data_IF_792941576354
#
_entry.id   IF_792941576354
#
_cell.length_a   1.000
_cell.length_b   1.000
_cell.length_c   1.000
_cell.angle_alpha   90.00
_cell.angle_beta   90.00
_cell.angle_gamma   90.00
#
_symmetry.space_group_name_H-M   'P 1'
#
loop_
_entity.id
_entity.type
_entity.pdbx_description
1 polymer ?
#
# COMPACT_ATOMS: atom_id res chain seq x y z
N UNK A 1 7.70 23.52 -12.14
CA UNK A 1 8.29 22.28 -11.45
C UNK A 1 6.94 21.41 -11.50
N UNK A 2 6.73 20.44 -12.38
CA UNK A 2 6.03 19.32 -12.72
C UNK A 2 5.54 18.53 -11.47
N UNK A 3 4.10 18.60 -10.33
CA UNK A 3 3.93 18.06 -9.36
C UNK A 3 3.61 16.86 -10.01
N UNK A 4 4.15 15.65 -9.15
CA UNK A 4 4.35 14.00 -9.53
C UNK A 4 2.85 13.84 -9.38
N UNK A 5 2.13 12.91 -9.70
CA UNK A 5 0.35 12.63 -10.04
C UNK A 5 0.89 11.66 -8.33
N UNK A 6 -0.49 11.51 -7.59
CA UNK A 6 -0.57 10.58 -6.40
C UNK A 6 -0.64 9.08 -6.97
N UNK A 7 0.57 8.18 -6.59
CA UNK A 7 0.04 6.73 -7.27
C UNK A 7 -0.91 5.76 -7.06
N UNK A 8 -2.12 6.72 -7.46
CA UNK A 8 -3.53 5.57 -7.01
C UNK A 8 -3.44 4.71 -8.13
N UNK A 9 -3.92 3.19 -7.21
CA UNK A 9 -4.29 2.70 -8.00
C UNK A 9 -3.87 1.25 -7.62
N UNK A 10 -4.19 -0.27 -7.81
CA UNK A 10 -3.18 -1.45 -7.41
C UNK A 10 -2.02 -1.65 -7.42
N UNK A 11 -1.38 -2.33 -6.43
CA UNK A 11 0.11 -2.23 -6.60
C UNK A 11 0.45 -3.49 -5.79
N UNK A 12 1.29 -4.50 -6.63
CA UNK A 12 1.74 -5.88 -6.27
C UNK A 12 3.28 -5.97 -6.17
N UNK A 13 4.54 -6.68 -5.43
CA UNK A 13 5.21 -7.07 -5.36
C UNK A 13 5.44 -7.64 -6.61
N UNK A 14 5.08 -8.69 -6.99
CA UNK A 14 4.94 -9.27 -8.09
C UNK A 14 3.43 -9.26 -9.00
N UNK A 15 4.34 -9.93 -10.42
CA UNK A 15 2.62 -9.75 -10.80
C UNK A 15 1.88 -10.72 -10.90
N UNK A 16 2.20 -12.24 -10.32
CA UNK A 16 1.84 -13.28 -9.76
C UNK A 16 0.49 -12.62 -8.46
N UNK A 17 1.00 -11.41 -7.84
CA UNK A 17 0.36 -11.42 -6.93
C UNK A 17 -0.29 -9.81 -7.31
N UNK A 18 -0.82 -9.60 -8.28
CA UNK A 18 -1.79 -8.66 -8.62
C UNK A 18 -2.88 -9.65 -8.99
N UNK A 19 -3.04 -10.92 -9.47
CA UNK A 19 -4.55 -11.67 -9.50
C UNK A 19 -5.63 -11.51 -8.47
N UNK A 20 -4.98 -11.86 -7.40
CA UNK A 20 -5.81 -12.73 -5.42
C UNK A 20 -5.15 -12.49 -4.74
N UNK A 21 -5.95 -12.14 -3.55
CA UNK A 21 -5.45 -13.49 -2.50
C UNK A 21 -5.54 -14.58 -2.27
N UNK A 22 -4.76 -15.24 -3.63
CA UNK A 22 -4.24 -16.11 -3.09
C UNK A 22 -3.34 -16.73 -2.33
N UNK A 23 -3.08 -18.14 -1.96
CA UNK A 23 -2.62 -18.95 -0.95
C UNK A 23 -1.34 -18.96 -0.42
N UNK A 24 -0.43 -18.12 -1.44
CA UNK A 24 0.54 -17.37 -2.15
C UNK A 24 1.61 -16.31 -0.57
N UNK A 25 0.24 -15.93 0.25
CA UNK A 25 0.38 -14.79 1.61
C UNK A 25 0.74 -13.45 0.89
N UNK A 26 0.46 -12.95 -0.54
CA UNK A 26 0.87 -11.56 -0.46
C UNK A 26 -0.37 -11.02 -0.81
N UNK A 27 -0.58 -10.19 0.03
CA UNK A 27 -1.83 -9.20 -0.24
C UNK A 27 -1.49 -7.82 -1.01
N UNK A 28 -2.50 -7.43 -2.00
CA UNK A 28 -2.47 -6.08 -3.11
C UNK A 28 -2.18 -5.23 -2.06
N UNK A 29 -1.59 -4.36 -1.86
CA UNK A 29 -1.42 -2.76 -1.47
C UNK A 29 -2.47 -2.18 -2.63
N UNK A 30 -3.58 -1.85 -2.22
CA UNK A 30 -4.35 -0.82 -2.69
C UNK A 30 -4.06 0.88 -2.25
N UNK A 31 -3.81 1.49 -3.00
CA UNK A 31 -3.43 3.30 -2.90
C UNK A 31 -4.59 3.85 -3.24
N UNK A 32 -5.74 4.46 -2.76
CA UNK A 32 -6.74 4.99 -2.84
C UNK A 32 -6.14 6.47 -2.97
N UNK A 33 -7.21 7.92 -2.98
CA UNK A 33 -7.01 9.37 -3.35
C UNK A 33 -6.57 9.67 -1.44
N UNK A 34 -7.46 8.78 -0.85
CA UNK A 34 -7.31 8.93 0.94
C UNK A 34 -7.31 8.39 2.18
N UNK A 35 -7.03 6.89 1.43
CA UNK A 35 -6.68 5.75 2.34
C UNK A 35 -5.80 4.91 1.53
N UNK A 36 -4.95 4.12 2.13
CA UNK A 36 -4.40 3.01 1.83
C UNK A 36 -4.87 1.70 2.23
N UNK A 37 -5.10 0.45 1.92
CA UNK A 37 -5.06 -0.73 2.31
C UNK A 37 -4.30 -1.81 1.73
N UNK A 38 -4.00 -2.83 2.74
CA UNK A 38 -3.31 -3.87 2.21
C UNK A 38 -3.23 -5.32 3.23
N UNK A 39 -4.09 -5.87 2.56
CA UNK A 39 -4.76 -7.08 3.65
C UNK A 39 -5.70 -6.34 4.84
N UNK A 40 -5.28 -6.63 6.02
CA UNK A 40 -6.01 -6.30 7.10
C UNK A 40 -5.44 -4.93 7.59
N UNK A 41 -4.66 -4.05 7.17
CA UNK A 41 -4.41 -3.10 7.80
C UNK A 41 -5.05 -2.15 6.58
N UNK A 42 -5.40 -1.09 7.31
CA UNK A 42 -5.94 0.25 6.41
C UNK A 42 -4.98 1.46 6.90
N UNK A 43 -4.59 2.08 6.28
CA UNK A 43 -3.94 3.62 6.45
C UNK A 43 -5.06 4.39 5.80
N UNK A 44 -5.68 5.56 6.68
CA UNK A 44 -6.35 6.61 6.67
C UNK A 44 -5.32 7.58 6.79
N UNK A 45 -5.26 8.71 5.00
CA UNK A 45 -4.19 9.37 5.14
C UNK A 45 -4.68 10.79 5.46
N UNK A 46 -3.75 11.49 6.78
CA UNK A 46 -3.99 12.61 7.50
C UNK A 46 -3.29 13.86 6.48
N UNK A 47 -1.73 13.53 6.01
CA UNK A 47 -1.25 14.56 5.03
C UNK A 47 -0.52 14.01 3.94
N UNK A 48 -0.80 14.90 2.54
CA UNK A 48 -0.15 14.48 1.37
C UNK A 48 0.69 15.55 0.55
N UNK A 49 1.82 15.73 1.08
CA UNK A 49 2.61 16.60 0.43
C UNK A 49 3.88 16.29 -0.45
N UNK A 50 3.07 17.13 -1.44
CA UNK A 50 4.64 16.87 -2.69
C UNK A 50 5.90 17.30 -1.85
N UNK A 51 6.93 16.16 -2.31
CA UNK A 51 8.25 16.84 -2.02
C UNK A 51 9.51 16.16 -3.37
N UNK A 52 9.29 17.17 -4.08
CA UNK A 52 10.22 17.03 -5.55
C UNK A 52 9.41 15.89 -6.07
N UNK A 53 9.64 14.52 -6.39
CA UNK A 53 9.20 13.20 -6.79
C UNK A 53 8.48 12.45 -6.16
N UNK A 54 8.77 12.72 -4.82
CA UNK A 54 8.18 12.11 -4.07
C UNK A 54 7.04 12.49 -3.21
N UNK A 55 5.73 11.79 -2.69
CA UNK A 55 4.55 12.33 -2.05
C UNK A 55 5.11 11.84 -0.73
N UNK A 56 5.17 12.91 0.53
CA UNK A 56 5.32 12.40 2.30
C UNK A 56 4.05 12.60 2.22
N UNK A 57 3.57 11.24 2.97
CA UNK A 57 1.60 11.38 3.19
C UNK A 57 2.14 10.52 4.92
N UNK A 58 1.16 11.23 5.57
CA UNK A 58 1.20 10.85 7.28
C UNK A 58 0.04 10.21 7.33
N UNK A 59 -0.13 8.89 7.39
CA UNK A 59 -1.29 8.07 7.61
C UNK A 59 -1.62 7.85 9.31
N UNK A 60 -2.56 6.99 9.49
CA UNK A 60 -2.98 6.78 10.72
C UNK A 60 -3.45 5.06 10.61
N UNK A 61 -3.09 4.46 10.60
CA UNK A 61 -2.85 3.08 10.13
C UNK A 61 -3.54 1.76 11.10
N UNK A 62 -4.08 1.06 10.84
CA UNK A 62 -5.23 0.47 11.83
C UNK A 62 -5.10 -1.32 11.22
N UNK A 63 -4.95 -1.48 12.10
CA UNK A 63 -5.43 -3.36 11.97
C UNK A 63 -6.15 -4.03 12.97
N UNK A 64 -6.36 -5.69 12.89
CA UNK A 64 -6.60 -6.08 14.07
C UNK A 64 -5.76 -6.36 15.62
N UNK A 65 -5.11 -5.48 15.40
CA UNK A 65 -4.15 -5.61 17.09
C UNK A 65 -4.24 -4.47 17.27
N UNK A 66 -4.15 -3.08 16.14
CA UNK A 66 -4.30 -1.81 17.23
C UNK A 66 -3.96 -0.64 15.79
N UNK A 67 -3.85 0.82 16.40
CA UNK A 67 -3.60 1.57 15.36
C UNK A 67 -2.39 2.66 15.66
N UNK A 68 -1.81 2.73 14.77
CA UNK A 68 -0.56 3.93 14.74
C UNK A 68 -0.67 4.45 13.70
N UNK A 69 0.23 5.67 13.93
CA UNK A 69 0.72 6.53 12.85
C UNK A 69 1.54 5.74 11.64
N UNK A 70 1.72 6.03 10.62
CA UNK A 70 2.77 5.82 9.62
C UNK A 70 3.31 6.90 8.64
N UNK A 71 4.25 7.30 8.32
CA UNK A 71 5.30 8.19 7.87
C UNK A 71 5.48 7.28 6.78
N UNK A 72 4.66 7.85 5.72
CA UNK A 72 5.41 6.97 4.25
C UNK A 72 5.62 7.94 3.10
N UNK A 73 6.71 7.76 2.76
CA UNK A 73 7.51 8.40 1.11
C UNK A 73 6.45 7.58 -0.12
N UNK A 74 5.74 8.08 -1.21
CA UNK A 74 5.01 7.60 -2.13
C UNK A 74 5.86 7.80 -3.15
N UNK A 75 6.53 6.75 -4.52
CA UNK A 75 7.52 7.96 -5.65
C UNK A 75 7.10 6.89 -6.41
N UNK A 76 6.27 7.14 -7.99
CA UNK A 76 6.13 6.29 -9.04
C UNK A 76 7.07 6.77 -10.04
N UNK A 77 7.85 5.86 -10.52
CA UNK A 77 8.87 5.48 -11.46
C UNK A 77 8.92 4.47 -12.49
N UNK A 78 8.53 4.98 -13.76
CA UNK A 78 7.85 4.37 -14.81
C UNK A 78 7.00 2.72 -14.18
N UNK A 79 5.90 3.44 -14.10
CA UNK A 79 5.39 2.00 -13.79
C UNK A 79 5.48 1.21 -12.41
N UNK A 80 6.39 1.35 -11.86
CA UNK A 80 6.55 0.96 -10.62
C UNK A 80 7.03 1.92 -9.08
N UNK A 81 5.91 1.29 -7.80
CA UNK A 81 5.82 2.40 -6.57
C UNK A 81 7.01 2.35 -6.14
N UNK A 82 7.96 3.23 -5.71
CA UNK A 82 8.45 3.36 -4.26
C UNK A 82 8.15 3.45 -3.34
N UNK A 83 7.83 2.83 -1.71
CA UNK A 83 6.89 2.98 -0.80
C UNK A 83 8.27 3.04 0.01
N UNK A 84 8.29 3.86 0.71
CA UNK A 84 8.99 4.33 1.97
C UNK A 84 8.52 4.35 3.08
N UNK A 85 9.18 3.54 4.46
CA UNK A 85 8.35 4.01 5.50
C UNK A 85 9.68 3.63 6.35
N UNK A 86 9.13 3.68 7.73
CA UNK A 86 10.35 3.61 8.80
C UNK A 86 10.90 2.18 8.98
N UNK A 87 9.88 1.03 8.46
CA UNK A 87 10.05 -0.01 8.32
C UNK A 87 10.67 -0.65 7.21
N UNK A 88 11.64 0.71 6.18
CA UNK A 88 12.13 0.07 4.86
C UNK A 88 11.71 0.57 3.85
N UNK A 89 12.07 0.00 2.49
CA UNK A 89 11.87 0.37 1.32
C UNK A 89 11.46 -0.91 0.44
N UNK A 90 9.96 -0.33 -0.25
CA UNK A 90 9.81 -2.00 -1.12
C UNK A 90 8.91 -1.18 -1.92
N UNK A 91 9.21 -1.94 -3.07
CA UNK A 91 9.25 -1.98 -4.37
C UNK A 91 8.19 -2.64 -4.91
N UNK A 92 6.65 -2.36 -6.01
CA UNK A 92 5.57 -2.57 -6.25
C UNK A 92 5.78 -2.35 -7.71
N UNK A 93 4.93 -3.46 -8.56
CA UNK A 93 4.58 -2.97 -9.82
C UNK A 93 2.68 -2.85 -9.62
N UNK A 94 2.70 -1.97 -10.79
CA UNK A 94 1.31 -1.64 -11.13
C UNK A 94 0.49 -2.57 -11.30
N UNK A 95 -1.07 -3.20 -11.03
CA UNK A 95 -1.33 -4.49 -11.06
C UNK A 95 -2.32 -3.76 -12.27
N UNK A 96 -3.02 -4.71 -13.42
CA UNK A 96 -4.19 -4.41 -13.86
C UNK A 96 -5.20 -4.66 -13.13
N UNK A 97 -5.88 -3.37 -12.76
CA UNK A 97 -7.06 -3.77 -11.90
C UNK A 97 -7.71 -2.39 -11.45
N UNK A 98 -8.79 -2.04 -11.42
CA UNK A 98 -9.21 -1.03 -10.29
C UNK A 98 -9.49 -1.12 -9.17
N UNK A 99 -9.06 -0.35 -8.08
CA UNK A 99 -9.55 -0.30 -7.00
C UNK A 99 -10.92 -0.69 -6.59
N UNK A 100 -12.12 0.04 -7.10
CA UNK A 100 -13.01 -0.55 -7.04
C UNK A 100 -13.76 -2.03 -6.65
N UNK A 101 -12.89 -2.59 -7.41
CA UNK A 101 -13.02 -4.58 -7.52
C UNK A 101 -12.49 -5.36 -6.27
N UNK A 102 -12.00 -4.61 -5.37
CA UNK A 102 -11.49 -5.36 -4.08
C UNK A 102 -12.01 -5.03 -2.69
N UNK A 103 -13.44 -5.25 -3.10
CA UNK A 103 -14.27 -3.91 -1.61
C UNK A 103 -14.86 -5.54 -1.01
N UNK A 104 -15.00 -6.63 -1.42
CA UNK A 104 -15.28 -8.51 -0.53
C UNK A 104 -14.53 -8.95 0.49
N UNK A 105 -13.00 -8.73 0.25
CA UNK A 105 -12.27 -9.71 0.56
C UNK A 105 -12.10 -9.77 2.17
N UNK A 106 -13.19 -10.86 2.98
CA UNK A 106 -13.02 -10.78 4.12
C UNK A 106 -11.41 -11.07 4.88
N UNK A 107 -11.06 -9.98 5.79
CA UNK A 107 -9.89 -10.12 6.30
C UNK A 107 -9.52 -10.90 7.35
N UNK A 108 -9.06 -11.76 7.28
CA UNK A 108 -8.24 -12.38 8.65
C UNK A 108 -7.09 -11.68 9.22
N UNK A 109 -6.65 -11.96 10.20
CA UNK A 109 -5.92 -10.76 11.35
C UNK A 109 -4.02 -11.49 10.60
N UNK A 110 -3.67 -10.68 10.09
CA UNK A 110 -2.13 -10.60 9.27
C UNK A 110 -1.21 -10.01 10.23
N UNK A 111 0.07 -10.41 10.11
CA UNK A 111 0.92 -8.85 11.07
C UNK A 111 0.56 -7.82 10.41
N UNK A 112 0.54 -6.68 11.40
CA UNK A 112 0.54 -5.35 11.06
C UNK A 112 2.10 -4.56 10.73
N UNK A 113 2.82 -4.45 9.47
CA UNK A 113 3.63 -3.68 8.94
C UNK A 113 3.17 -2.60 8.55
N UNK A 114 4.35 -1.30 8.42
CA UNK A 114 3.60 -0.05 7.82
C UNK A 114 2.86 0.02 6.21
N UNK A 115 2.80 -1.17 5.82
CA UNK A 115 2.35 -1.55 4.67
C UNK A 115 3.66 -1.92 3.91
N UNK A 116 4.15 -2.89 4.42
CA UNK A 116 4.99 -3.89 3.13
C UNK A 116 4.11 -5.29 3.50
N UNK A 117 3.70 -5.56 2.55
CA UNK A 117 2.56 -7.01 1.98
C UNK A 117 4.07 -8.31 2.62
N UNK A 118 4.32 -8.78 3.56
CA UNK A 118 4.29 -10.55 3.72
C UNK A 118 3.86 -10.79 4.84
N UNK A 119 2.71 -12.06 4.49
CA UNK A 119 2.28 -12.84 5.41
C UNK A 119 3.29 -13.74 5.51
N UNK A 120 4.37 -13.38 6.93
CA UNK A 120 5.00 -14.94 6.92
C UNK A 120 4.12 -16.10 7.64
N UNK A 121 3.68 -16.87 6.68
CA UNK A 121 3.77 -18.33 7.36
C UNK A 121 4.33 -18.91 8.12
N UNK A 122 4.38 -19.16 9.76
CA UNK A 122 5.55 -20.07 10.11
C UNK A 122 4.37 -21.82 9.80
#
# INVERSE_FOLDING_TARGET
MRVPRFPVGVWAPAEADCATLDESGYLPLLVGSTKAAAGGATCRYKSTEPDGRVWRVTAVCSDGSGTWTAHVGLEEAAGRLRWTSERGTVLYRRCPGEPSSLKGAGVGPGPAGDVPGRVTKG
#
